data_IF_307994329187
#
_entry.id   IF_307994329187
#
_cell.length_a   1.000
_cell.length_b   1.000
_cell.length_c   1.000
_cell.angle_alpha   90.00
_cell.angle_beta   90.00
_cell.angle_gamma   90.00
#
_symmetry.space_group_name_H-M   'P 1'
#
loop_
_entity.id
_entity.type
_entity.pdbx_description
1 polymer ?
#
# COMPACT_ATOMS: atom_id res chain seq x y z
N UNK A 1 4.30 11.39 -14.88
CA UNK A 1 3.92 12.43 -13.79
C UNK A 1 3.02 12.53 -12.81
N UNK A 2 1.47 12.69 -13.26
CA UNK A 2 0.12 12.28 -12.95
C UNK A 2 0.44 11.17 -12.02
N UNK A 3 0.63 9.88 -12.24
CA UNK A 3 0.19 9.11 -11.67
C UNK A 3 0.89 8.79 -10.52
N UNK A 4 2.18 9.12 -10.65
CA UNK A 4 3.16 9.43 -9.37
C UNK A 4 2.49 10.27 -8.08
N UNK A 5 2.25 11.44 -9.14
CA UNK A 5 1.78 12.71 -7.83
C UNK A 5 0.38 11.99 -7.28
N UNK A 6 -0.68 11.23 -8.14
CA UNK A 6 -1.50 10.67 -7.70
C UNK A 6 -1.09 9.78 -6.53
N UNK A 7 -0.10 8.75 -6.89
CA UNK A 7 0.24 7.93 -5.83
C UNK A 7 0.80 8.55 -4.47
N UNK A 8 1.81 9.86 -4.46
CA UNK A 8 2.15 10.62 -3.38
C UNK A 8 0.99 11.32 -2.57
N UNK A 9 -0.11 12.12 -3.14
CA UNK A 9 -1.02 12.27 -2.76
C UNK A 9 -1.67 11.22 -1.63
N UNK A 10 -2.11 10.23 -2.07
CA UNK A 10 -2.97 8.95 -1.15
C UNK A 10 -1.87 8.26 -0.20
N UNK A 11 -0.69 8.70 -0.14
CA UNK A 11 0.14 8.42 1.11
C UNK A 11 0.27 9.89 2.08
N UNK A 12 0.50 10.67 1.23
CA UNK A 12 0.01 12.06 2.18
C UNK A 12 -1.21 11.50 3.48
N UNK A 13 -2.57 11.21 2.45
CA UNK A 13 -3.61 10.87 3.11
C UNK A 13 -3.65 9.30 4.29
N UNK A 14 -2.87 8.65 4.11
CA UNK A 14 -2.64 7.41 4.57
C UNK A 14 -1.80 7.69 5.88
N UNK A 15 -1.31 8.78 5.83
CA UNK A 15 -0.32 9.45 7.14
C UNK A 15 -1.34 9.48 8.61
N UNK A 16 -0.61 8.65 9.47
CA UNK A 16 -1.37 8.58 11.15
C UNK A 16 -2.19 9.78 11.36
N UNK A 17 -3.23 10.29 11.90
CA UNK A 17 -3.68 11.16 12.37
C UNK A 17 -3.64 11.04 14.15
N UNK A 18 -3.14 11.72 14.75
CA UNK A 18 -2.47 11.84 15.80
C UNK A 18 -0.88 11.83 16.48
N UNK A 19 -1.02 11.13 17.65
CA UNK A 19 0.28 11.11 18.28
C UNK A 19 0.98 9.80 18.21
N UNK A 20 0.60 9.12 17.14
CA UNK A 20 1.56 7.60 17.09
C UNK A 20 3.33 8.61 17.26
N UNK A 21 3.24 8.13 18.56
CA UNK A 21 4.76 8.85 19.00
C UNK A 21 6.20 7.52 19.09
N UNK A 22 6.39 8.25 17.44
CA UNK A 22 8.03 7.73 16.92
C UNK A 22 8.91 7.66 18.30
N UNK A 23 9.00 6.99 19.11
CA UNK A 23 9.90 7.11 19.96
C UNK A 23 10.08 6.44 21.61
N UNK A 24 9.31 5.18 21.79
CA UNK A 24 8.94 4.57 22.85
C UNK A 24 9.97 3.07 23.01
N UNK A 25 10.15 2.47 21.14
CA UNK A 25 11.21 1.52 21.78
C UNK A 25 12.32 1.38 20.67
N UNK A 26 13.50 0.62 21.47
CA UNK A 26 14.52 0.77 20.66
C UNK A 26 14.31 -0.20 19.62
N UNK A 27 13.50 -0.33 18.17
CA UNK A 27 13.60 -1.21 17.25
C UNK A 27 14.64 -2.13 16.55
N UNK A 28 15.68 -1.64 17.03
CA UNK A 28 17.67 -1.84 16.34
C UNK A 28 17.44 -3.59 16.89
N UNK A 29 17.11 -3.56 18.13
CA UNK A 29 17.22 -5.04 19.10
C UNK A 29 16.36 -6.04 18.60
N UNK A 30 15.41 -5.36 17.71
CA UNK A 30 14.25 -6.63 17.07
C UNK A 30 14.43 -7.33 15.95
N UNK A 31 14.60 -6.92 15.37
CA UNK A 31 15.19 -7.40 13.93
C UNK A 31 16.14 -6.04 13.12
N UNK A 32 16.75 -6.91 11.80
CA UNK A 32 17.41 -5.93 10.58
C UNK A 32 16.94 -4.90 10.74
N UNK A 33 16.67 -3.40 11.42
CA UNK A 33 16.45 -2.19 10.55
C UNK A 33 17.03 -1.87 9.30
N UNK A 34 17.77 -2.33 8.78
CA UNK A 34 18.97 -1.78 7.63
C UNK A 34 18.45 -2.70 6.73
N UNK A 35 17.42 -3.73 6.70
CA UNK A 35 16.93 -4.40 5.74
C UNK A 35 15.32 -4.34 5.91
N UNK A 36 14.42 -4.36 7.17
CA UNK A 36 13.22 -3.53 7.20
C UNK A 36 13.15 -2.40 6.61
N UNK A 37 13.55 -1.19 7.24
CA UNK A 37 13.38 0.16 6.83
C UNK A 37 13.67 0.12 5.35
N UNK A 38 14.28 0.11 4.58
CA UNK A 38 14.17 0.58 3.24
C UNK A 38 12.96 -0.40 2.28
N UNK A 39 13.06 -2.24 3.26
CA UNK A 39 11.60 -2.69 2.60
C UNK A 39 10.07 -2.38 2.70
N UNK A 40 10.02 -1.63 4.20
CA UNK A 40 8.83 -1.08 4.29
C UNK A 40 9.15 0.30 3.24
N UNK A 41 9.93 1.36 3.03
CA UNK A 41 9.79 2.09 2.19
C UNK A 41 9.45 1.89 0.54
N UNK A 42 9.54 0.44 0.02
CA UNK A 42 9.69 0.03 -0.71
C UNK A 42 8.50 -0.55 -1.28
N UNK A 43 7.52 -0.96 -0.25
CA UNK A 43 6.11 -0.91 -0.05
C UNK A 43 5.29 -0.23 0.18
N UNK A 44 5.59 0.84 0.97
CA UNK A 44 4.75 2.47 1.24
C UNK A 44 4.68 3.05 -0.52
N UNK A 45 5.77 2.82 -1.29
CA UNK A 45 6.11 3.32 -2.71
C UNK A 45 4.89 2.51 -3.56
N UNK A 46 5.02 1.17 -3.24
CA UNK A 46 3.90 0.47 -4.50
C UNK A 46 2.79 0.12 -4.34
N UNK A 47 2.23 0.45 -2.74
CA UNK A 47 1.03 0.40 -2.43
C UNK A 47 -0.50 1.47 -2.95
N UNK A 48 0.00 2.55 -3.49
CA UNK A 48 -0.59 3.58 -3.36
C UNK A 48 -0.99 3.13 -5.17
N UNK A 49 0.18 3.45 -5.91
CA UNK A 49 0.14 2.80 -6.89
C UNK A 49 -0.68 1.76 -7.32
N UNK A 50 -0.75 0.29 -6.67
CA UNK A 50 -1.41 -1.02 -6.70
C UNK A 50 -2.85 -0.57 -6.32
N UNK A 51 -3.29 0.48 -5.93
CA UNK A 51 -4.72 1.12 -5.56
C UNK A 51 -5.15 1.50 -6.40
N UNK A 52 -4.58 3.10 -6.73
CA UNK A 52 -4.90 3.00 -8.16
C UNK A 52 -5.03 2.31 -9.65
N UNK A 53 -4.43 1.20 -9.43
CA UNK A 53 -4.22 0.32 -10.49
C UNK A 53 -5.50 -0.45 -10.64
N UNK A 54 -5.78 -1.44 -8.83
CA UNK A 54 -6.90 -1.98 -8.31
C UNK A 54 -8.21 -0.97 -8.63
N UNK A 55 -8.13 0.19 -8.86
CA UNK A 55 -9.83 0.70 -8.47
C UNK A 55 -9.79 1.33 -10.54
N UNK A 56 -8.97 1.42 -10.75
CA UNK A 56 -9.03 1.62 -12.29
C UNK A 56 -9.40 0.48 -13.09
N UNK A 57 -8.85 -0.93 -12.62
CA UNK A 57 -9.80 -2.29 -12.76
C UNK A 57 -11.38 -2.46 -12.76
N UNK A 58 -11.89 -1.84 -11.24
CA UNK A 58 -12.67 -1.94 -11.25
C UNK A 58 -13.76 -1.13 -11.74
N UNK A 59 -13.13 0.23 -12.22
CA UNK A 59 -13.68 1.20 -13.10
C UNK A 59 -14.52 0.70 -14.34
N UNK A 60 -15.95 0.20 -14.54
CA UNK A 60 -16.92 0.02 -15.76
C UNK A 60 -15.81 1.20 -16.96
N UNK A 61 -15.88 0.92 -17.81
CA UNK A 61 -15.65 1.61 -18.87
C UNK A 61 -17.11 2.34 -19.33
N UNK A 62 -16.69 3.83 -19.35
CA UNK A 62 -17.63 4.69 -19.57
C UNK A 62 -18.22 4.90 -21.06
N UNK A 63 -19.85 4.15 -21.11
CA UNK A 63 -20.42 3.61 -22.99
C UNK A 63 -20.42 5.41 -23.34
N UNK A 64 -19.73 5.76 -22.48
CA UNK A 64 -19.64 7.66 -23.15
C UNK A 64 -18.32 8.22 -23.82
N UNK A 65 -18.03 7.42 -24.86
CA UNK A 65 -16.66 7.23 -26.01
C UNK A 65 -17.42 8.57 -26.41
N UNK A 66 -17.29 9.65 -25.95
CA UNK A 66 -17.15 10.99 -26.63
C UNK A 66 -15.96 10.93 -27.49
N UNK A 67 -15.71 11.14 -28.71
CA UNK A 67 -14.90 10.71 -29.85
C UNK A 67 -13.85 12.32 -29.80
N UNK A 68 -13.11 12.49 -28.49
CA UNK A 68 -12.06 13.34 -28.48
C UNK A 68 -11.51 12.80 -29.24
N UNK A 69 -10.58 13.73 -30.14
CA UNK A 69 -9.36 13.51 -30.87
C UNK A 69 -7.89 13.11 -29.86
N UNK A 70 -6.92 11.99 -30.69
CA UNK A 70 -5.67 12.09 -30.02
C UNK A 70 -4.85 13.33 -29.75
N UNK A 71 -5.28 13.78 -28.65
CA UNK A 71 -3.85 14.75 -27.99
C UNK A 71 -3.06 13.59 -27.14
N UNK A 72 -2.20 13.24 -27.73
CA UNK A 72 -1.03 12.20 -27.75
C UNK A 72 -0.86 13.15 -25.93
N UNK A 73 -0.82 12.24 -24.95
CA UNK A 73 -0.27 12.69 -23.61
C UNK A 73 0.84 13.64 -23.90
N UNK A 74 1.26 15.22 -23.67
CA UNK A 74 2.84 15.52 -23.57
C UNK A 74 3.24 14.97 -21.60
N UNK A 75 2.91 13.71 -21.65
CA UNK A 75 3.21 13.17 -20.36
C UNK A 75 4.15 12.52 -20.36
N UNK A 76 5.38 12.77 -19.50
CA UNK A 76 6.81 12.29 -19.26
C UNK A 76 6.49 11.26 -19.01
N UNK A 77 7.31 10.13 -19.87
CA UNK A 77 7.21 8.49 -19.61
C UNK A 77 7.98 8.17 -18.30
N UNK A 78 7.33 7.43 -17.53
CA UNK A 78 8.05 6.62 -16.06
C UNK A 78 9.34 6.25 -17.03
N UNK A 79 10.68 5.85 -17.26
CA UNK A 79 11.83 4.95 -17.09
C UNK A 79 11.44 3.44 -16.18
N UNK A 80 11.09 2.74 -17.79
CA UNK A 80 10.90 1.29 -16.89
C UNK A 80 12.13 1.14 -16.51
N UNK A 81 11.66 0.02 -15.38
CA UNK A 81 12.67 -0.67 -14.30
C UNK A 81 12.76 -0.74 -12.48
N UNK A 82 12.91 -0.80 -12.01
CA UNK A 82 13.43 -1.27 -10.27
C UNK A 82 13.58 0.18 -10.00
N UNK A 83 13.01 0.60 -9.09
CA UNK A 83 13.50 2.32 -8.65
C UNK A 83 14.79 1.99 -7.70
N UNK A 84 15.61 2.67 -8.18
CA UNK A 84 17.10 2.56 -6.93
C UNK A 84 16.54 2.42 -6.03
N UNK A 85 17.46 1.51 -4.82
CA UNK A 85 17.48 1.26 -3.05
C UNK A 85 16.19 0.80 -2.86
N UNK A 86 15.18 0.74 -3.89
CA UNK A 86 14.19 -0.72 -3.24
C UNK A 86 14.79 -1.91 -2.80
N UNK A 87 13.87 -2.45 -2.16
CA UNK A 87 14.18 -3.93 -1.29
C UNK A 87 13.45 -4.98 -1.17
N UNK A 88 13.65 -6.17 -1.32
CA UNK A 88 12.76 -7.43 -1.76
C UNK A 88 13.70 -7.74 -0.21
N UNK A 89 12.35 -8.14 0.41
CA UNK A 89 12.69 -9.44 1.34
C UNK A 89 11.78 -10.97 0.78
N UNK A 90 12.56 -11.87 1.39
CA UNK A 90 11.69 -13.15 1.07
C UNK A 90 10.52 -13.61 1.86
N UNK A 91 9.33 -13.50 1.13
CA UNK A 91 8.21 -14.16 2.02
C UNK A 91 8.30 -14.99 3.06
N UNK A 92 7.82 -15.60 4.40
CA UNK A 92 7.80 -16.60 4.87
C UNK A 92 6.51 -17.36 4.16
N UNK A 93 6.49 -19.00 3.88
CA UNK A 93 5.02 -19.73 3.40
C UNK A 93 4.58 -19.79 5.10
N UNK A 94 2.94 -19.37 5.47
CA UNK A 94 2.27 -19.42 6.30
C UNK A 94 2.25 -20.87 6.88
N UNK A 95 2.07 -21.48 5.85
CA UNK A 95 2.01 -22.92 6.20
C UNK A 95 3.16 -24.13 6.46
N UNK A 96 4.29 -23.19 6.33
CA UNK A 96 5.61 -23.86 6.70
C UNK A 96 6.32 -22.83 8.24
N UNK A 97 5.74 -22.04 8.22
CA UNK A 97 5.87 -21.24 9.34
C UNK A 97 6.09 -21.47 10.88
N UNK A 98 7.10 -21.74 11.79
CA UNK A 98 7.30 -21.47 13.02
C UNK A 98 6.27 -21.09 13.84
N UNK A 99 5.27 -22.23 14.41
CA UNK A 99 4.49 -21.76 15.57
C UNK A 99 4.36 -20.13 15.74
N UNK A 100 4.73 -19.87 16.62
CA UNK A 100 5.03 -18.33 17.19
C UNK A 100 4.66 -17.32 16.03
N UNK A 101 5.30 -17.22 14.60
CA UNK A 101 4.99 -16.90 13.28
C UNK A 101 3.48 -17.31 12.79
N UNK A 102 3.09 -18.55 12.99
CA UNK A 102 2.20 -18.52 12.42
C UNK A 102 0.21 -17.97 13.08
N UNK A 103 0.85 -18.24 13.90
CA UNK A 103 -0.06 -17.86 15.58
C UNK A 103 -0.49 -15.84 14.60
N UNK A 104 1.12 -15.36 14.83
CA UNK A 104 1.13 -13.86 14.55
C UNK A 104 0.05 -13.69 12.95
N UNK A 105 0.35 -14.21 12.10
CA UNK A 105 -0.24 -14.51 10.77
C UNK A 105 -1.56 -14.54 10.79
N UNK A 106 -2.02 -15.79 11.78
CA UNK A 106 -3.58 -16.06 11.91
C UNK A 106 -4.48 -14.62 12.76
N UNK A 107 -3.43 -14.15 13.88
CA UNK A 107 -4.34 -12.65 14.34
C UNK A 107 -4.41 -11.78 13.44
N UNK A 108 -2.86 -11.70 12.30
CA UNK A 108 -2.78 -10.49 11.98
C UNK A 108 -4.37 -10.77 10.70
N UNK A 109 -4.06 -11.97 10.04
CA UNK A 109 -5.44 -12.43 8.83
C UNK A 109 -6.62 -12.21 9.31
N UNK A 110 -7.14 -12.74 10.76
CA UNK A 110 -8.41 -12.73 11.26
C UNK A 110 -8.91 -11.09 11.63
N UNK A 111 -7.84 -10.43 11.88
CA UNK A 111 -8.00 -8.55 12.79
C UNK A 111 -8.72 -8.01 11.20
N UNK A 112 -7.61 -8.07 10.49
CA UNK A 112 -8.77 -7.33 8.96
C UNK A 112 -9.53 -7.97 8.52
N UNK A 113 -9.91 -9.07 8.66
CA UNK A 113 -10.82 -10.65 8.15
C UNK A 113 -10.23 -10.65 6.78
N UNK A 114 -8.89 -10.63 6.23
CA UNK A 114 -8.57 -10.80 4.86
C UNK A 114 -8.67 -12.51 4.61
N UNK A 115 -8.98 -12.81 3.47
CA UNK A 115 -8.23 -14.36 3.30
C UNK A 115 -6.77 -15.25 3.57
N UNK A 116 -6.15 -13.93 3.68
CA UNK A 116 -4.88 -14.43 3.99
C UNK A 116 -3.86 -13.50 4.34
N UNK A 117 -2.62 -13.92 5.05
CA UNK A 117 -1.62 -12.55 5.43
C UNK A 117 -0.82 -12.06 4.27
N UNK A 118 -1.03 -10.76 4.60
CA UNK A 118 -0.17 -9.90 3.06
C UNK A 118 0.84 -10.30 2.81
N UNK A 119 2.00 -9.83 2.13
CA UNK A 119 3.25 -10.27 1.32
C UNK A 119 4.27 -9.40 2.51
N UNK A 120 3.66 -8.35 2.98
CA UNK A 120 4.42 -7.70 3.81
C UNK A 120 4.84 -8.44 4.98
N UNK A 121 3.80 -8.54 6.06
CA UNK A 121 3.86 -9.42 7.19
C UNK A 121 3.90 -10.55 6.92
N UNK A 122 4.03 -11.32 5.75
CA UNK A 122 4.80 -12.51 5.75
C UNK A 122 6.16 -12.27 5.46
N UNK A 123 6.73 -10.88 4.79
CA UNK A 123 7.90 -10.72 4.76
C UNK A 123 8.67 -10.24 6.02
N UNK A 124 7.74 -9.57 6.98
CA UNK A 124 8.86 -9.41 8.39
C UNK A 124 8.51 -10.23 9.57
N UNK A 125 7.63 -11.64 9.03
CA UNK A 125 7.79 -12.79 9.40
C UNK A 125 9.30 -13.33 9.37
N UNK A 126 10.27 -13.11 9.25
CA UNK A 126 11.70 -13.34 9.15
C UNK A 126 12.45 -12.59 10.14
N UNK A 127 11.65 -11.88 10.92
CA UNK A 127 12.04 -11.16 12.30
C UNK A 127 11.17 -11.25 12.71
N UNK A 128 10.61 -12.37 13.71
CA UNK A 128 9.15 -13.21 14.58
C UNK A 128 9.17 -11.47 15.62
N UNK A 129 10.32 -11.38 16.48
CA UNK A 129 9.95 -10.60 17.12
C UNK A 129 9.88 -9.05 17.13
N UNK A 130 10.88 -8.77 15.85
CA UNK A 130 10.02 -7.28 15.17
C UNK A 130 8.37 -7.23 15.07
N UNK A 131 8.23 -8.63 14.21
CA UNK A 131 6.94 -8.55 13.56
C UNK A 131 5.93 -8.06 15.00
N UNK A 132 5.94 -9.03 15.91
CA UNK A 132 5.21 -9.15 17.54
C UNK A 132 5.04 -8.11 17.83
N UNK A 133 6.29 -7.41 18.05
CA UNK A 133 6.11 -5.69 18.26
C UNK A 133 5.50 -4.46 17.48
N UNK A 134 5.94 -5.47 16.90
CA UNK A 134 4.92 -4.13 15.44
C UNK A 134 3.75 -4.33 15.46
N UNK A 135 3.05 -5.12 15.06
CA UNK A 135 1.74 -5.48 15.17
C UNK A 135 1.29 -4.97 16.47
N UNK A 136 1.59 -5.67 17.46
CA UNK A 136 1.29 -5.49 19.31
C UNK A 136 1.05 -3.31 19.22
N UNK A 137 1.76 -2.96 18.28
CA UNK A 137 1.89 -1.10 18.70
C UNK A 137 0.56 -0.76 17.28
N UNK A 138 0.30 -1.40 16.25
CA UNK A 138 -0.76 -0.89 15.42
C UNK A 138 -1.90 -1.59 15.42
N UNK A 139 -1.54 -2.75 16.04
CA UNK A 139 -2.94 -3.63 16.23
C UNK A 139 -4.45 -2.79 16.84
N UNK A 140 -4.25 -1.92 17.68
CA UNK A 140 -5.39 -1.87 18.58
C UNK A 140 -6.23 -0.54 17.73
N UNK A 141 -5.87 -0.44 16.26
CA UNK A 141 -6.08 0.88 15.55
C UNK A 141 -6.91 0.55 14.87
N UNK A 142 -6.55 -0.92 14.05
CA UNK A 142 -7.24 -1.62 13.24
C UNK A 142 -8.26 -1.82 13.06
N UNK A 143 -9.48 -1.45 12.59
CA UNK A 143 -11.08 -1.85 12.43
C UNK A 143 -11.79 -0.88 12.82
N UNK A 144 -11.27 0.10 13.89
CA UNK A 144 -11.76 1.18 14.41
C UNK A 144 -12.71 1.77 13.86
N UNK A 145 -13.76 2.95 14.34
CA UNK A 145 -14.53 3.31 13.49
C UNK A 145 -13.44 4.62 12.68
N UNK A 146 -11.93 5.28 13.47
CA UNK A 146 -11.37 5.84 13.06
C UNK A 146 -10.81 5.13 11.55
N UNK A 147 -10.18 4.40 11.82
CA UNK A 147 -9.75 3.57 10.85
C UNK A 147 -10.67 3.25 9.28
N UNK A 148 -11.40 2.45 9.76
CA UNK A 148 -12.58 2.42 8.75
C UNK A 148 -13.07 3.89 7.85
N UNK A 149 -12.92 5.04 8.58
CA UNK A 149 -13.07 6.25 8.21
C UNK A 149 -12.26 6.70 7.46
N UNK A 150 -10.93 6.59 7.72
CA UNK A 150 -9.58 6.78 6.87
C UNK A 150 -9.14 5.88 5.78
N UNK A 151 -9.79 4.42 5.64
CA UNK A 151 -9.77 3.76 4.47
C UNK A 151 -10.73 4.22 3.47
N UNK A 152 -12.27 4.87 4.20
CA UNK A 152 -12.66 4.83 3.17
C UNK A 152 -12.93 6.33 2.40
N UNK A 153 -12.44 7.20 3.25
CA UNK A 153 -11.71 8.54 2.63
C UNK A 153 -10.50 8.15 1.37
N UNK A 154 -9.53 7.02 1.66
CA UNK A 154 -8.39 6.68 0.75
C UNK A 154 -8.76 6.39 -0.27
N UNK A 155 -10.01 4.99 -0.36
CA UNK A 155 -10.70 4.36 -1.41
C UNK A 155 -11.09 5.43 -2.46
N UNK A 156 -12.04 6.22 -1.56
CA UNK A 156 -12.95 7.27 -2.58
C UNK A 156 -11.47 8.03 -3.25
N UNK A 157 -10.87 8.63 -2.83
CA UNK A 157 -9.92 9.66 -3.40
C UNK A 157 -9.28 8.83 -4.69
N UNK A 158 -8.72 7.72 -3.83
CA UNK A 158 -7.83 6.94 -5.23
C UNK A 158 -9.06 6.81 -6.38
N UNK A 159 -10.40 6.34 -6.49
CA UNK A 159 -11.22 6.48 -7.34
C UNK A 159 -11.28 7.31 -7.79
N UNK A 160 -11.38 8.54 -7.64
CA UNK A 160 -11.49 10.03 -7.60
C UNK A 160 -10.10 10.54 -8.81
N UNK A 161 -9.00 9.88 -8.18
CA UNK A 161 -7.37 10.41 -8.96
C UNK A 161 -7.58 9.17 -9.95
N UNK A 162 -8.12 8.21 -10.35
CA UNK A 162 -7.89 8.14 -11.38
C UNK A 162 -7.85 8.50 -13.24
N UNK A 163 -6.95 8.78 -13.50
CA UNK A 163 -6.84 9.27 -14.61
C UNK A 163 -7.48 8.65 -16.29
N UNK A 164 -8.63 9.58 -17.02
CA UNK A 164 -8.89 8.83 -18.36
C UNK A 164 -7.84 7.75 -19.04
N UNK A 165 -6.46 8.30 -18.95
CA UNK A 165 -5.42 7.37 -19.58
C UNK A 165 -5.33 5.66 -19.07
N UNK A 166 -5.03 6.00 -17.28
CA UNK A 166 -5.13 4.62 -16.52
C UNK A 166 -6.18 3.69 -17.24
N UNK A 167 -7.61 4.31 -16.88
CA UNK A 167 -8.73 3.70 -16.73
C UNK A 167 -8.90 2.82 -18.43
N UNK A 168 -8.42 3.69 -19.29
CA UNK A 168 -8.53 2.92 -20.77
C UNK A 168 -6.89 2.02 -21.19
N UNK A 169 -6.04 2.21 -20.49
CA UNK A 169 -4.90 1.37 -20.09
C UNK A 169 -5.41 -0.36 -20.10
N UNK A 170 -6.04 0.37 -18.76
CA UNK A 170 -6.66 -1.11 -18.31
C UNK A 170 -7.70 -1.68 -18.31
N UNK A 171 -8.45 -0.67 -19.05
CA UNK A 171 -9.91 -1.51 -20.04
C UNK A 171 -9.59 -2.79 -20.48
N UNK A 172 -10.23 -3.82 -20.16
CA UNK A 172 -10.44 -5.04 -21.00
C UNK A 172 -11.89 -5.36 -21.15
N UNK A 173 -12.08 -6.71 -22.27
CA UNK A 173 -13.58 -7.31 -22.06
C UNK A 173 -13.86 -7.81 -20.93
N UNK A 174 -14.90 -8.29 -20.65
CA UNK A 174 -15.38 -8.73 -19.40
C UNK A 174 -14.81 -9.34 -18.52
N UNK A 175 -14.91 -8.61 -17.77
CA UNK A 175 -13.68 -9.92 -16.37
C UNK A 175 -15.00 -10.66 -16.01
N UNK A 176 -14.54 -12.23 -15.69
CA UNK A 176 -16.04 -12.82 -15.07
C UNK A 176 -16.12 -12.46 -13.28
N UNK A 177 -17.14 -13.12 -13.03
CA UNK A 177 -17.55 -12.36 -11.65
C UNK A 177 -16.65 -12.75 -10.64
N UNK A 178 -16.05 -14.16 -10.71
CA UNK A 178 -15.13 -14.39 -9.32
C UNK A 178 -14.01 -13.54 -9.50
N UNK A 179 -13.17 -13.54 -10.74
CA UNK A 179 -12.27 -12.02 -10.31
C UNK A 179 -12.81 -11.07 -10.55
N UNK A 180 -14.05 -10.53 -10.38
CA UNK A 180 -14.28 -8.80 -10.07
C UNK A 180 -14.37 -8.97 -8.49
N UNK A 181 -14.96 -10.47 -7.89
CA UNK A 181 -15.25 -10.70 -6.43
C UNK A 181 -13.75 -10.65 -5.58
N UNK A 182 -12.62 -11.19 -6.46
CA UNK A 182 -10.97 -10.76 -6.03
C UNK A 182 -10.86 -9.54 -5.62
N UNK A 183 -11.18 -8.55 -6.87
CA UNK A 183 -10.45 -7.37 -7.56
C UNK A 183 -11.36 -6.46 -6.09
N UNK A 184 -12.25 -6.98 -5.79
CA UNK A 184 -12.98 -6.09 -4.83
C UNK A 184 -12.68 -6.34 -3.67
N UNK A 185 -11.82 -7.32 -3.13
CA UNK A 185 -11.50 -7.81 -1.95
C UNK A 185 -10.21 -7.00 -2.24
N UNK A 186 -9.29 -6.94 -3.15
CA UNK A 186 -7.96 -6.33 -3.35
C UNK A 186 -7.99 -4.70 -3.33
N UNK A 187 -9.55 -4.02 -4.26
CA UNK A 187 -9.18 -2.61 -3.78
C UNK A 187 -9.54 -1.86 -2.48
N UNK A 188 -10.69 -2.60 -2.35
CA UNK A 188 -11.89 -2.37 -1.05
C UNK A 188 -11.28 -2.50 0.40
N UNK A 189 -10.58 -3.68 0.32
CA UNK A 189 -9.96 -4.31 1.47
C UNK A 189 -8.47 -4.12 1.94
N UNK A 190 -7.38 -5.63 0.94
CA UNK A 190 -6.38 -6.06 1.16
C UNK A 190 -5.56 -4.56 1.07
N UNK A 191 -5.59 -3.58 0.11
CA UNK A 191 -4.53 -2.77 -0.21
C UNK A 191 -4.45 -1.53 0.36
N UNK A 192 -5.94 -1.15 0.49
CA UNK A 192 -6.32 -0.12 1.42
C UNK A 192 -6.16 -0.13 3.30
N UNK A 193 -6.39 -1.46 3.66
CA UNK A 193 -5.79 -1.28 4.42
C UNK A 193 -4.46 -1.79 5.13
N UNK A 194 -3.68 -2.49 4.24
CA UNK A 194 -2.25 -2.54 3.79
C UNK A 194 -1.65 -0.86 3.80
N UNK A 195 -1.93 -0.38 3.15
CA UNK A 195 -1.59 1.33 2.64
C UNK A 195 -1.42 1.86 4.15
N UNK A 196 -2.33 1.72 4.88
CA UNK A 196 -2.89 2.81 6.09
C UNK A 196 -1.61 1.62 7.45
N UNK A 197 -1.45 0.28 7.81
CA UNK A 197 -0.62 -0.26 8.42
C UNK A 197 0.62 0.36 8.37
N UNK A 198 1.61 0.01 7.00
CA UNK A 198 2.67 0.84 6.53
C UNK A 198 3.05 2.02 6.63
N UNK A 199 1.82 2.98 6.84
CA UNK A 199 2.35 4.38 7.17
C UNK A 199 2.24 4.38 8.63
N UNK A 200 1.45 3.37 9.37
CA UNK A 200 1.58 3.39 10.92
C UNK A 200 2.88 3.26 11.31
N UNK A 201 3.75 1.82 10.33
CA UNK A 201 4.96 1.25 10.79
C UNK A 201 5.99 1.90 10.20
N UNK A 202 5.98 2.80 9.16
CA UNK A 202 7.14 3.83 9.19
C UNK A 202 6.61 5.05 9.97
N UNK A 203 5.80 5.41 10.21
CA UNK A 203 6.25 6.68 11.65
C UNK A 203 6.53 6.00 12.81
N UNK A 204 6.39 4.72 13.43
CA UNK A 204 6.90 4.22 14.49
C UNK A 204 8.33 3.99 14.35
N UNK A 205 8.55 3.64 13.22
CA UNK A 205 9.76 3.89 12.60
C UNK A 205 10.92 4.93 13.00
N UNK A 206 9.90 5.95 13.21
CA UNK A 206 10.65 7.41 12.68
C UNK A 206 10.84 7.65 11.38
N UNK A 207 10.37 7.23 10.30
CA UNK A 207 11.19 7.16 8.68
C UNK A 207 9.78 8.05 8.18
N UNK A 208 8.67 8.66 9.11
CA UNK A 208 8.11 9.58 7.74
C UNK A 208 8.90 10.18 7.55
N UNK A 209 8.52 10.52 6.21
CA UNK A 209 9.66 11.98 5.71
C UNK A 209 8.85 13.28 5.67
N UNK A 210 9.39 14.47 6.35
CA UNK A 210 8.72 15.85 6.60
C UNK A 210 8.24 16.39 5.15
N UNK A 211 8.15 15.60 4.55
CA UNK A 211 7.55 16.23 2.45
C UNK A 211 6.68 15.37 1.90
N UNK A 212 6.15 13.92 2.97
CA UNK A 212 5.41 13.34 2.02
C UNK A 212 5.49 12.29 0.77
N UNK A 213 5.96 12.75 0.10
CA UNK A 213 6.73 12.37 -1.03
C UNK A 213 7.78 11.15 -1.01
N UNK A 214 7.85 9.98 -1.65
CA UNK A 214 8.65 8.97 -1.40
C UNK A 214 9.74 9.57 -1.56
N UNK A 215 11.20 8.78 -1.22
CA UNK A 215 12.63 8.62 -2.03
C UNK A 215 12.54 8.18 -3.26
N UNK A 216 11.66 7.26 -3.77
CA UNK A 216 11.78 6.58 -4.95
C UNK A 216 10.78 7.33 -5.47
N UNK A 217 10.22 8.94 -5.54
CA UNK A 217 9.01 9.22 -6.69
C UNK A 217 9.95 10.28 -7.65
N UNK A 218 9.57 9.97 -8.51
CA UNK A 218 10.02 11.17 -9.78
C UNK A 218 9.54 12.06 -9.48
N UNK A 219 8.48 12.26 -8.72
CA UNK A 219 7.56 13.79 -8.87
C UNK A 219 8.78 14.81 -8.65
N UNK A 220 9.03 14.50 -6.89
CA UNK A 220 9.99 15.65 -6.73
C UNK A 220 11.10 16.30 -7.55
N UNK A 221 11.10 16.25 -8.92
CA UNK A 221 12.27 16.82 -9.52
C UNK A 221 11.86 17.74 -10.63
N UNK A 222 10.88 18.22 -10.53
CA UNK A 222 10.39 19.36 -11.49
C UNK A 222 10.10 20.32 -11.16
N UNK A 223 10.88 21.16 -10.36
CA UNK A 223 10.96 22.85 -10.36
C UNK A 223 11.36 24.32 -10.97
#
# INVERSE_FOLDING_TARGET
MEFERAADELRDRAAPQGDLEAGGRDWSQLGALDQIGPYTDSIHYVLPKLLLVAQAFASQPDNSASTEKNDAPNGQELAYGIAPGTKRVAMVDPQEAPSPVEELFEDIKQHHQHPGVASYFRSLGNWPAFLEAIWHEIRPQVGTDTYNARKSSLTGQAEQAISPLLRRAVARPTIPDDITAILWVFERRLIPDLLLDVTMIEALLGRTTVTGGSSFSVAKGVL
#
